data_IF_290231518383
#
_entry.id   IF_290231518383
#
_cell.length_a   1.000
_cell.length_b   1.000
_cell.length_c   1.000
_cell.angle_alpha   90.00
_cell.angle_beta   90.00
_cell.angle_gamma   90.00
#
_symmetry.space_group_name_H-M   'P 1'
#
loop_
_entity.id
_entity.type
_entity.pdbx_description
1 polymer ?
#
# COMPACT_ATOMS: atom_id res chain seq x y z
N UNK A 1 11.22 7.91 -14.72
CA UNK A 1 10.59 9.02 -15.93
C UNK A 1 8.62 9.13 -15.51
N UNK A 2 8.19 9.99 -14.51
CA UNK A 2 6.66 10.23 -14.91
C UNK A 2 6.09 11.28 -15.95
N UNK A 3 5.01 10.68 -16.76
CA UNK A 3 4.28 12.00 -17.42
C UNK A 3 2.85 11.36 -17.86
N UNK A 4 1.93 12.68 -18.60
CA UNK A 4 0.91 12.14 -18.82
C UNK A 4 1.30 11.80 -20.97
N UNK A 5 0.68 10.80 -21.02
CA UNK A 5 -0.13 10.59 -22.34
C UNK A 5 -1.40 10.77 -22.68
N UNK A 6 -1.47 11.67 -24.00
CA UNK A 6 -2.44 12.37 -24.15
C UNK A 6 -2.81 10.95 -25.64
N UNK A 7 -3.99 10.25 -25.94
CA UNK A 7 -3.89 9.26 -27.01
C UNK A 7 -4.86 9.84 -27.44
N UNK A 8 -5.51 9.42 -28.83
CA UNK A 8 -6.58 9.37 -29.08
C UNK A 8 -6.87 7.67 -29.93
N UNK A 9 -8.55 7.99 -29.50
CA UNK A 9 -9.05 6.53 -29.32
C UNK A 9 -9.60 6.12 -30.80
N UNK A 10 -9.85 4.68 -31.26
CA UNK A 10 -10.27 4.46 -32.15
C UNK A 10 -11.91 5.09 -32.95
N UNK A 11 -12.59 5.99 -32.11
CA UNK A 11 -13.61 6.39 -32.47
C UNK A 11 -13.47 8.19 -32.15
N UNK A 12 -12.36 8.56 -32.10
CA UNK A 12 -11.61 9.99 -32.07
C UNK A 12 -11.67 10.56 -31.17
N UNK A 13 -12.18 9.95 -30.12
CA UNK A 13 -12.29 10.71 -28.59
C UNK A 13 -10.52 10.54 -27.97
N UNK A 14 -10.32 11.63 -27.44
CA UNK A 14 -9.05 12.20 -26.80
C UNK A 14 -9.16 11.61 -25.36
N UNK A 15 -7.94 10.88 -25.41
CA UNK A 15 -7.95 10.01 -23.65
C UNK A 15 -6.54 10.56 -22.96
N UNK A 16 -6.63 10.93 -21.85
CA UNK A 16 -5.32 10.91 -20.98
C UNK A 16 -5.04 9.77 -20.27
N UNK A 17 -3.82 9.31 -20.39
CA UNK A 17 -3.04 8.15 -19.56
C UNK A 17 -1.99 8.91 -18.25
N UNK A 18 -1.77 8.38 -17.16
CA UNK A 18 -0.90 8.16 -16.83
C UNK A 18 -0.18 7.24 -16.35
N UNK A 19 1.42 7.61 -17.12
CA UNK A 19 2.71 6.32 -17.31
C UNK A 19 3.85 6.73 -16.33
N UNK A 20 4.40 5.39 -16.14
CA UNK A 20 5.52 5.47 -14.98
C UNK A 20 6.38 4.63 -15.86
N UNK A 21 7.84 5.11 -15.83
CA UNK A 21 8.99 4.35 -16.98
C UNK A 21 10.01 4.39 -15.97
N UNK A 22 10.71 3.65 -15.47
CA UNK A 22 11.48 2.41 -14.52
C UNK A 22 12.60 2.11 -15.50
N UNK A 23 13.79 2.22 -15.49
CA UNK A 23 14.57 1.29 -16.02
C UNK A 23 15.00 0.37 -14.78
N UNK A 24 16.03 -0.61 -15.29
CA UNK A 24 16.67 -1.82 -14.62
C UNK A 24 15.66 -2.86 -13.99
N UNK A 25 15.98 -4.15 -13.53
CA UNK A 25 15.29 -4.74 -13.12
C UNK A 25 14.43 -4.66 -12.13
N UNK A 26 15.33 -3.77 -11.03
CA UNK A 26 14.15 -3.20 -10.06
C UNK A 26 12.91 -2.36 -10.60
N UNK A 27 12.72 -1.76 -11.38
CA UNK A 27 11.72 -1.02 -12.09
C UNK A 27 10.93 -2.41 -12.45
N UNK A 28 10.95 -3.07 -13.04
CA UNK A 28 9.94 -4.53 -13.56
C UNK A 28 9.21 -4.70 -12.52
N UNK A 29 9.65 -4.96 -11.41
CA UNK A 29 9.49 -5.53 -9.86
C UNK A 29 8.56 -4.35 -9.27
N UNK A 30 8.92 -2.99 -9.51
CA UNK A 30 8.11 -1.79 -8.89
C UNK A 30 6.61 -1.98 -9.65
N UNK A 31 7.04 -1.61 -10.90
CA UNK A 31 5.73 -1.21 -11.88
C UNK A 31 4.94 -2.55 -12.29
N UNK A 32 5.32 -3.57 -12.18
CA UNK A 32 4.46 -4.85 -11.76
C UNK A 32 3.74 -5.03 -10.43
N UNK A 33 4.49 -4.83 -9.10
CA UNK A 33 3.91 -4.54 -7.94
C UNK A 33 2.70 -3.05 -7.85
N UNK A 34 3.27 -2.54 -8.33
CA UNK A 34 2.25 -1.00 -8.35
C UNK A 34 0.99 -1.42 -9.01
N UNK A 35 1.15 -2.35 -10.56
CA UNK A 35 0.15 -2.92 -11.25
C UNK A 35 -1.10 -3.31 -10.48
N UNK A 36 -0.32 -4.81 -9.73
CA UNK A 36 -1.12 -5.76 -8.76
C UNK A 36 -1.77 -5.29 -8.01
N UNK A 37 -1.14 -4.02 -6.87
CA UNK A 37 -1.60 -3.18 -5.63
C UNK A 37 -2.78 -2.99 -6.31
N UNK A 38 -2.85 -1.79 -7.22
CA UNK A 38 -3.46 -0.67 -8.22
C UNK A 38 -4.53 -1.60 -8.21
N UNK A 39 -4.83 -3.00 -9.55
CA UNK A 39 -5.83 -3.66 -9.57
C UNK A 39 -6.59 -4.53 -8.47
N UNK A 40 -5.69 -4.85 -7.22
CA UNK A 40 -6.37 -5.16 -6.57
C UNK A 40 -7.76 -4.72 -5.55
N UNK A 41 -6.82 -3.18 -5.57
CA UNK A 41 -7.83 -1.94 -4.65
C UNK A 41 -8.90 -1.57 -5.24
N UNK A 42 -8.52 -1.57 -7.41
CA UNK A 42 -9.74 -0.99 -7.83
C UNK A 42 -11.18 -2.28 -7.85
N UNK A 43 -10.47 -3.28 -8.05
CA UNK A 43 -11.30 -4.44 -7.51
C UNK A 43 -12.66 -4.27 -6.82
N UNK A 44 -11.72 -3.69 -5.83
CA UNK A 44 -12.75 -3.60 -4.17
C UNK A 44 -13.10 -2.29 -3.91
N UNK A 45 -13.09 -1.35 -4.44
CA UNK A 45 -13.41 -0.16 -4.64
C UNK A 45 -12.82 0.92 -5.60
N UNK A 46 -13.38 0.79 -7.18
CA UNK A 46 -12.78 1.65 -8.19
C UNK A 46 -12.46 3.08 -7.88
N UNK A 47 -13.81 3.94 -7.20
CA UNK A 47 -13.87 4.67 -6.90
C UNK A 47 -12.42 5.62 -6.37
N UNK A 48 -11.31 4.76 -5.66
CA UNK A 48 -10.79 5.44 -4.37
C UNK A 48 -9.30 5.13 -5.11
N UNK A 49 -9.03 4.82 -6.50
CA UNK A 49 -7.96 4.64 -7.08
C UNK A 49 -7.90 4.82 -8.82
N UNK A 50 -7.22 5.38 -9.12
CA UNK A 50 -6.81 5.19 -10.89
C UNK A 50 -7.10 4.06 -10.80
N UNK A 51 -8.29 3.90 -12.23
CA UNK A 51 -8.07 2.19 -13.04
C UNK A 51 -6.88 1.73 -13.45
N UNK A 52 -6.29 0.57 -13.09
CA UNK A 52 -4.48 0.59 -13.46
C UNK A 52 -5.04 -0.06 -15.11
N UNK A 53 -4.10 -0.04 -15.90
CA UNK A 53 -4.51 -0.30 -17.29
C UNK A 53 -3.48 -1.26 -17.96
N UNK A 54 -2.14 -1.21 -17.74
CA UNK A 54 -1.24 -1.94 -17.97
C UNK A 54 -0.06 -1.85 -16.95
N UNK A 55 0.99 -3.21 -16.94
CA UNK A 55 2.57 -2.86 -17.20
C UNK A 55 3.18 -3.96 -17.88
N UNK A 56 4.76 -3.65 -18.69
CA UNK A 56 5.67 -4.32 -19.14
C UNK A 56 6.75 -4.09 -19.47
N UNK A 57 7.32 -4.15 -20.14
CA UNK A 57 8.90 -3.90 -21.33
C UNK A 57 8.76 -3.01 -22.20
N UNK A 58 9.50 -2.10 -22.59
CA UNK A 58 9.96 -1.49 -23.66
C UNK A 58 10.07 -2.67 -24.87
N UNK A 59 9.54 -3.22 -26.20
CA UNK A 59 10.00 -3.96 -27.07
C UNK A 59 11.52 -2.92 -27.40
N UNK A 60 11.51 -2.27 -27.55
CA UNK A 60 13.04 -1.11 -28.55
C UNK A 60 13.85 -0.80 -27.03
N UNK A 61 13.56 -1.37 -25.96
CA UNK A 61 14.43 -1.43 -24.87
C UNK A 61 14.17 -1.66 -23.52
N UNK A 62 14.84 -3.14 -23.98
CA UNK A 62 14.96 -4.48 -22.94
C UNK A 62 15.03 -4.18 -21.50
N UNK A 63 15.68 -3.04 -20.93
CA UNK A 63 15.98 -2.61 -19.47
C UNK A 63 15.03 -1.19 -19.36
N UNK A 64 13.63 -1.29 -20.10
CA UNK A 64 12.54 0.20 -19.40
C UNK A 64 11.05 -0.67 -19.46
N UNK A 65 10.77 -0.66 -18.00
CA UNK A 65 9.66 -0.96 -17.95
C UNK A 65 8.64 -0.10 -17.32
N UNK A 66 7.42 -0.09 -17.40
CA UNK A 66 6.05 0.73 -17.55
C UNK A 66 5.20 0.23 -16.68
N UNK A 67 4.42 1.31 -15.93
CA UNK A 67 3.16 1.14 -15.21
C UNK A 67 2.10 2.25 -16.05
N UNK A 68 0.81 1.75 -16.53
CA UNK A 68 -0.06 2.97 -17.16
C UNK A 68 -0.89 2.67 -16.23
N UNK A 69 -1.73 3.61 -16.05
CA UNK A 69 -3.53 3.46 -15.68
C UNK A 69 -4.23 4.66 -16.42
N UNK A 70 -5.14 4.95 -15.61
CA UNK A 70 -6.18 6.27 -16.33
C UNK A 70 -5.33 7.46 -15.23
N UNK A 71 -5.43 8.76 -16.29
CA UNK A 71 -5.62 10.15 -15.71
C UNK A 71 -6.38 10.38 -15.08
N UNK A 72 -6.26 10.70 -13.95
CA UNK A 72 -7.29 11.45 -13.34
C UNK A 72 -7.11 13.14 -12.46
N UNK A 73 -7.61 14.19 -12.98
CA UNK A 73 -6.99 14.96 -12.32
C UNK A 73 -7.38 15.48 -10.55
N UNK A 74 -7.06 15.85 -10.21
CA UNK A 74 -6.26 15.85 -8.38
C UNK A 74 -6.21 17.45 -8.59
N UNK A 75 -7.06 17.78 -6.87
CA UNK A 75 -6.48 19.19 -6.38
C UNK A 75 -5.56 18.70 -5.28
N UNK A 76 -4.41 19.62 -4.92
CA UNK A 76 -3.57 19.40 -4.46
C UNK A 76 -3.92 19.48 -2.64
N UNK A 77 -5.04 19.56 -2.27
CA UNK A 77 -5.62 19.66 -1.04
C UNK A 77 -5.72 18.66 -0.11
N UNK A 78 -5.47 18.42 1.08
CA UNK A 78 -5.61 17.20 1.62
C UNK A 78 -7.35 16.94 1.92
N UNK A 79 -7.44 15.62 1.74
CA UNK A 79 -8.93 15.22 1.94
C UNK A 79 -9.48 15.22 3.06
N UNK A 80 -11.10 15.42 3.27
CA UNK A 80 -11.77 15.71 4.40
C UNK A 80 -11.29 13.93 5.32
N UNK A 81 -11.28 14.09 6.37
CA UNK A 81 -11.00 12.98 7.15
C UNK A 81 -12.16 12.06 7.25
N UNK A 82 -13.17 12.49 7.22
CA UNK A 82 -14.42 11.59 7.04
C UNK A 82 -14.52 10.89 5.96
N UNK A 83 -14.67 11.73 5.12
CA UNK A 83 -14.29 11.55 3.86
C UNK A 83 -13.40 10.12 3.17
N UNK A 84 -12.84 10.55 3.90
CA UNK A 84 -10.87 9.55 3.27
C UNK A 84 -11.35 8.69 4.48
N UNK A 85 -11.46 8.41 5.62
CA UNK A 85 -11.74 7.45 6.49
C UNK A 85 -12.76 6.50 5.77
N UNK A 86 -13.85 7.38 5.12
CA UNK A 86 -14.95 6.44 5.18
C UNK A 86 -14.41 5.21 3.57
N UNK A 87 -14.11 5.78 2.99
CA UNK A 87 -13.09 5.21 1.77
C UNK A 87 -12.34 3.85 2.25
N UNK A 88 -11.13 4.47 2.80
CA UNK A 88 -10.24 3.75 3.67
C UNK A 88 -10.81 2.57 4.24
N UNK A 89 -11.78 2.98 5.32
CA UNK A 89 -12.46 1.85 5.92
C UNK A 89 -13.59 0.75 5.14
N UNK A 90 -13.95 1.29 3.82
CA UNK A 90 -14.72 0.61 3.38
C UNK A 90 -13.98 -0.30 2.19
N UNK A 91 -12.66 0.16 2.16
CA UNK A 91 -11.34 -0.84 1.37
C UNK A 91 -11.42 -2.03 2.43
N UNK A 92 -11.12 -1.34 3.58
CA UNK A 92 -10.56 -2.56 4.96
C UNK A 92 -11.69 -3.82 4.34
N UNK A 93 -12.91 -3.10 4.98
CA UNK A 93 -13.91 -3.93 5.37
C UNK A 93 -14.49 -4.89 3.99
N UNK A 94 -14.42 -4.49 2.89
CA UNK A 94 -15.11 -5.10 1.62
C UNK A 94 -14.15 -5.72 1.08
N UNK A 95 -13.22 -5.91 1.54
CA UNK A 95 -11.62 -6.53 0.70
C UNK A 95 -11.80 -8.42 1.34
N UNK A 96 -11.28 -9.03 0.81
CA UNK A 96 -11.17 -10.53 1.17
C UNK A 96 -10.14 -11.30 0.60
N UNK A 97 -9.32 -11.78 1.76
CA UNK A 97 -8.06 -12.39 1.04
C UNK A 97 -8.43 -13.83 0.59
N UNK A 98 -8.06 -13.87 -0.71
CA UNK A 98 -7.93 -15.17 -1.95
C UNK A 98 -7.50 -16.50 -0.98
N UNK A 99 -6.83 -15.88 -0.01
CA UNK A 99 -6.23 -17.56 1.13
C UNK A 99 -6.45 -17.31 2.55
N UNK A 100 -7.54 -16.61 2.69
CA UNK A 100 -7.55 -16.30 4.28
C UNK A 100 -6.39 -15.98 5.14
N UNK A 101 -5.82 -15.58 4.55
CA UNK A 101 -4.03 -15.21 5.11
C UNK A 101 -3.87 -13.92 4.47
N UNK A 102 -2.68 -13.61 5.79
CA UNK A 102 -1.74 -12.61 5.17
C UNK A 102 -0.91 -12.36 4.49
N UNK A 103 -0.27 -11.20 3.78
CA UNK A 103 0.51 -11.35 2.57
C UNK A 103 -0.03 -10.55 1.40
N UNK A 104 0.93 -11.33 0.36
CA UNK A 104 0.23 -11.24 -1.23
C UNK A 104 0.86 -12.01 -2.65
N UNK A 105 0.26 -11.76 -3.36
CA UNK A 105 0.66 -13.26 -4.47
C UNK A 105 2.43 -12.25 -5.25
N UNK A 106 2.48 -10.94 -5.49
CA UNK A 106 4.00 -10.80 -5.52
C UNK A 106 4.23 -9.59 -4.81
N UNK A 107 5.65 -9.37 -4.72
CA UNK A 107 5.98 -8.31 -3.77
C UNK A 107 5.51 -7.06 -4.43
N UNK A 108 5.20 -6.07 -3.80
CA UNK A 108 5.21 -4.18 -3.98
C UNK A 108 6.42 -3.96 -3.34
N UNK A 109 6.73 -2.77 -3.76
CA UNK A 109 8.04 -1.97 -3.51
C UNK A 109 6.90 -0.87 -2.54
N UNK A 110 7.85 -0.58 -1.35
CA UNK A 110 7.30 0.97 -0.42
C UNK A 110 8.48 1.24 -0.88
N UNK A 111 8.92 2.46 -1.80
CA UNK A 111 9.90 3.05 -2.69
C UNK A 111 11.00 1.81 -3.09
N UNK A 112 12.22 2.15 -2.76
CA UNK A 112 13.34 0.89 -3.45
C UNK A 112 13.35 -0.23 -2.37
N UNK A 113 12.59 -0.55 -1.16
CA UNK A 113 12.17 -1.82 -0.40
C UNK A 113 11.41 -2.65 -0.61
N UNK A 114 11.68 -4.21 -0.80
CA UNK A 114 10.69 -5.01 -1.36
C UNK A 114 9.90 -5.15 -0.05
N UNK A 115 8.63 -5.07 -0.19
CA UNK A 115 7.85 -5.89 1.14
C UNK A 115 7.50 -7.15 0.96
N UNK A 116 7.42 -7.67 2.50
CA UNK A 116 7.37 -9.12 2.81
C UNK A 116 6.21 -9.24 2.59
N UNK A 117 5.95 -10.44 0.98
CA UNK A 117 4.72 -10.87 0.70
C UNK A 117 3.89 -12.55 0.97
N UNK A 118 4.45 -13.21 1.95
CA UNK A 118 4.59 -14.32 2.16
C UNK A 118 3.28 -15.02 2.48
N UNK A 119 2.65 -15.73 2.34
CA UNK A 119 1.52 -16.12 3.15
C UNK A 119 1.73 -16.56 4.90
N UNK A 120 1.02 -15.96 5.81
CA UNK A 120 0.91 -16.31 7.16
C UNK A 120 -0.52 -16.42 7.42
N UNK A 121 -0.81 -17.66 8.07
CA UNK A 121 -2.39 -17.62 9.11
C UNK A 121 -2.55 -16.77 10.27
N UNK A 122 -1.09 -16.27 10.85
CA UNK A 122 -1.16 -15.47 11.89
C UNK A 122 -0.92 -13.85 11.90
N UNK A 123 -1.28 -13.06 12.78
CA UNK A 123 -0.68 -11.05 12.63
C UNK A 123 0.27 -11.29 12.91
N UNK A 124 1.01 -11.90 14.31
CA UNK A 124 1.56 -11.45 14.90
C UNK A 124 2.71 -12.39 13.89
N UNK A 125 3.13 -13.36 13.24
CA UNK A 125 3.65 -14.30 12.75
C UNK A 125 4.16 -13.27 11.08
N UNK A 126 3.14 -12.72 11.05
CA UNK A 126 3.09 -12.29 9.44
C UNK A 126 4.11 -10.63 9.72
N UNK A 127 3.57 -10.11 10.82
CA UNK A 127 4.43 -8.70 10.96
C UNK A 127 5.64 -8.69 11.44
N UNK A 128 6.09 -9.98 12.54
CA UNK A 128 7.32 -10.37 12.93
C UNK A 128 8.34 -10.20 11.76
N UNK A 129 7.80 -11.16 10.95
CA UNK A 129 8.52 -11.89 9.43
C UNK A 129 9.10 -10.54 8.34
N UNK A 130 7.65 -9.77 8.68
CA UNK A 130 8.17 -8.16 8.11
C UNK A 130 9.12 -7.29 8.97
N UNK A 131 8.80 -7.40 9.56
CA UNK A 131 9.92 -6.04 10.32
C UNK A 131 11.13 -7.18 10.84
N UNK A 132 11.58 -8.55 10.27
CA UNK A 132 12.98 -9.34 9.88
C UNK A 132 13.22 -8.72 9.20
N UNK A 133 12.61 -8.99 7.60
CA UNK A 133 13.27 -8.47 6.76
C UNK A 133 13.76 -7.07 6.46
N UNK A 134 13.02 -6.50 7.51
CA UNK A 134 13.11 -4.62 7.17
C UNK A 134 14.62 -4.49 7.99
N UNK A 135 14.73 -5.17 9.38
CA UNK A 135 16.32 -5.61 10.06
C UNK A 135 17.08 -5.94 8.93
N UNK A 136 17.08 -7.23 8.13
CA UNK A 136 17.98 -7.98 7.50
C UNK A 136 18.63 -6.89 6.60
N UNK A 137 17.73 -5.86 5.43
CA UNK A 137 17.51 -5.13 4.89
C UNK A 137 18.59 -3.95 5.18
N UNK A 138 18.02 -3.92 6.41
CA UNK A 138 18.77 -2.28 6.75
C UNK A 138 20.40 -2.85 7.52
N UNK A 139 21.01 -4.10 8.10
CA UNK A 139 21.80 -4.40 8.42
C UNK A 139 22.26 -5.17 7.32
N UNK A 140 21.60 -5.60 6.33
CA UNK A 140 22.43 -5.84 4.91
C UNK A 140 23.35 -4.79 4.63
N UNK A 141 22.92 -3.04 4.79
CA UNK A 141 23.29 -1.97 4.01
C UNK A 141 24.25 -0.99 4.80
N UNK A 142 24.03 -1.29 6.10
CA UNK A 142 24.86 -0.81 6.89
C UNK A 142 25.94 -1.07 7.69
N UNK A 143 25.63 -2.26 7.85
CA UNK A 143 26.46 -3.33 8.85
C UNK A 143 25.51 -3.67 9.81
N UNK A 144 25.76 -4.58 11.28
CA UNK A 144 25.47 -5.08 11.95
C UNK A 144 25.81 -3.71 13.43
N UNK A 145 25.16 -3.68 14.19
CA UNK A 145 25.62 -3.18 15.11
C UNK A 145 24.64 -3.48 16.42
N UNK A 146 25.63 -3.66 17.79
CA UNK A 146 25.20 -4.37 19.03
C UNK A 146 23.89 -3.82 19.66
N UNK A 147 23.74 -2.32 19.30
CA UNK A 147 22.52 -1.53 20.03
C UNK A 147 21.46 -2.52 18.70
N UNK A 148 22.13 -2.47 17.57
CA UNK A 148 20.28 -2.85 16.85
C UNK A 148 20.32 -4.41 17.62
N UNK A 149 20.81 -5.09 17.24
CA UNK A 149 21.12 -7.19 18.06
C UNK A 149 20.51 -6.94 19.15
N UNK A 150 19.90 -5.82 20.36
CA UNK A 150 19.79 -5.76 21.58
C UNK A 150 18.41 -4.91 21.76
N UNK A 151 17.89 -4.30 20.58
CA UNK A 151 16.51 -3.78 20.33
C UNK A 151 16.11 -4.84 19.52
N UNK A 152 16.93 -5.48 18.19
CA UNK A 152 16.19 -6.85 17.97
C UNK A 152 15.35 -7.84 18.60
N UNK A 153 16.53 -8.55 19.37
CA UNK A 153 16.09 -9.31 20.82
C UNK A 153 14.96 -8.97 21.58
N UNK A 154 14.99 -7.83 21.77
CA UNK A 154 13.86 -6.99 22.58
C UNK A 154 12.48 -6.92 22.10
N UNK A 155 12.12 -6.67 20.63
CA UNK A 155 11.81 -6.51 19.95
C UNK A 155 10.70 -7.77 19.20
N UNK A 156 11.42 -8.71 18.74
CA UNK A 156 10.92 -10.26 19.19
C UNK A 156 10.60 -10.77 19.91
N UNK A 157 11.66 -11.22 20.76
CA UNK A 157 11.04 -12.05 22.05
C UNK A 157 10.04 -11.44 23.36
N UNK A 158 9.52 -10.32 23.27
CA UNK A 158 8.87 -9.31 23.69
C UNK A 158 8.11 -8.16 22.88
N UNK A 159 7.85 -7.32 22.38
CA UNK A 159 7.37 -6.20 22.06
C UNK A 159 6.19 -7.04 21.34
N UNK A 160 6.55 -7.50 19.95
CA UNK A 160 5.54 -8.05 19.16
C UNK A 160 4.79 -9.26 19.78
N UNK A 161 5.60 -10.08 20.31
CA UNK A 161 4.35 -11.28 21.28
C UNK A 161 3.09 -10.56 22.06
N UNK A 162 3.62 -9.64 22.91
CA UNK A 162 3.19 -8.95 24.05
C UNK A 162 1.93 -8.59 23.09
N UNK A 163 2.10 -7.53 22.15
CA UNK A 163 1.28 -6.45 21.47
C UNK A 163 0.00 -7.30 20.55
N UNK A 164 1.05 -7.95 19.95
CA UNK A 164 -0.29 -9.07 19.25
C UNK A 164 -0.71 -10.05 18.53
N UNK A 165 -0.41 -10.82 20.11
CA UNK A 165 -0.85 -12.09 20.18
C UNK A 165 -2.12 -12.24 20.59
N UNK A 166 -2.40 -11.12 22.08
CA UNK A 166 -3.65 -10.84 22.11
C UNK A 166 -4.73 -10.61 21.43
N UNK A 167 -4.00 -9.93 20.14
CA UNK A 167 -5.71 -9.70 19.14
C UNK A 167 -5.95 -11.05 18.12
N UNK A 168 -4.95 -11.70 18.90
CA UNK A 168 -5.11 -13.48 18.06
C UNK A 168 -5.99 -14.42 19.07
N UNK A 169 -6.15 -13.65 20.17
CA UNK A 169 -5.70 -15.07 21.40
C UNK A 169 -7.90 -14.70 22.00
N UNK A 170 -7.68 -15.73 22.79
CA UNK A 170 -9.69 -16.21 23.33
C UNK A 170 -10.52 -15.61 22.42
N UNK A 171 -10.54 -16.27 21.35
CA UNK A 171 -11.12 -16.35 20.29
C UNK A 171 -11.67 -15.56 19.48
N UNK A 172 -10.40 -13.92 19.56
CA UNK A 172 -9.81 -13.53 18.61
C UNK A 172 -9.43 -13.45 17.29
N UNK A 173 -10.01 -12.97 16.09
CA UNK A 173 -9.36 -12.86 15.04
C UNK A 173 -9.40 -12.04 14.63
N UNK A 174 -7.82 -11.86 13.95
CA UNK A 174 -7.43 -10.26 13.10
C UNK A 174 -8.01 -10.59 11.32
N UNK A 175 -8.68 -9.69 10.95
CA UNK A 175 -9.05 -9.77 9.41
C UNK A 175 -7.98 -9.44 8.77
N UNK A 176 -7.27 -10.43 7.71
CA UNK A 176 -6.62 -9.63 6.66
C UNK A 176 -7.52 -8.96 5.68
N UNK A 177 -7.30 -7.76 6.08
CA UNK A 177 -7.60 -6.54 5.27
C UNK A 177 -6.14 -5.98 3.94
N UNK A 178 -7.07 -6.37 2.94
CA UNK A 178 -6.07 -4.93 1.87
C UNK A 178 -5.52 -3.82 2.49
N UNK A 179 -4.47 -3.94 2.82
CA UNK A 179 -4.02 -1.85 3.07
C UNK A 179 -3.46 -1.41 1.56
N UNK A 180 -3.39 -0.45 1.91
CA UNK A 180 -2.74 0.31 0.81
C UNK A 180 -0.94 0.43 0.75
N UNK A 181 -0.09 0.08 1.89
CA UNK A 181 1.04 -0.21 2.55
C UNK A 181 2.04 0.88 2.65
N UNK A 182 1.65 1.99 1.44
CA UNK A 182 2.56 3.29 1.73
C UNK A 182 1.39 4.98 1.58
N UNK A 183 0.70 4.56 2.42
CA UNK A 183 -0.02 5.85 2.47
C UNK A 183 -0.07 7.22 3.54
N UNK A 184 0.49 8.51 3.10
CA UNK A 184 0.76 9.50 3.38
C UNK A 184 0.11 10.59 2.66
N UNK A 185 0.50 12.14 2.27
CA UNK A 185 -0.45 13.06 1.88
C UNK A 185 -0.19 12.95 0.33
N UNK A 186 1.44 12.39 0.25
CA UNK A 186 1.51 12.85 -1.38
C UNK A 186 1.09 12.06 -2.12
N UNK A 187 0.52 10.57 -1.66
CA UNK A 187 0.04 9.77 -2.23
C UNK A 187 -1.62 9.58 -2.07
N UNK A 188 -1.91 10.56 -1.90
CA UNK A 188 -3.41 10.89 -1.74
C UNK A 188 -4.18 12.36 -2.30
N UNK A 189 -4.94 12.35 -2.82
CA UNK A 189 -5.56 14.02 -3.46
C UNK A 189 -6.81 13.49 -3.61
N UNK A 190 -7.79 14.72 -3.86
CA UNK A 190 -8.89 15.00 -4.40
C UNK A 190 -9.23 14.42 -5.60
N UNK A 191 -10.22 14.14 -6.18
CA UNK A 191 -10.56 14.21 -7.29
C UNK A 191 -11.16 15.37 -7.99
N UNK A 192 -10.96 16.08 -9.02
CA UNK A 192 -11.65 17.18 -9.64
C UNK A 192 -12.85 17.38 -10.09
N UNK A 193 -13.01 15.93 -10.42
CA UNK A 193 -14.45 16.17 -11.13
C UNK A 193 -15.74 15.33 -10.06
N UNK A 194 -15.27 14.77 -9.15
CA UNK A 194 -15.88 14.05 -8.05
C UNK A 194 -16.20 15.00 -6.87
N UNK A 195 -15.45 15.38 -6.40
CA UNK A 195 -14.55 15.31 -5.16
C UNK A 195 -14.80 14.89 -4.03
N UNK A 196 -14.41 13.51 -4.39
CA UNK A 196 -13.66 11.97 -3.58
C UNK A 196 -12.19 12.20 -3.11
N UNK A 197 -12.42 11.37 -2.51
CA UNK A 197 -10.62 11.30 -2.25
C UNK A 197 -10.01 9.94 -3.32
N UNK A 198 -9.10 10.20 -3.50
CA UNK A 198 -8.38 9.40 -4.65
C UNK A 198 -6.87 8.83 -3.93
N UNK A 199 -6.24 7.68 -4.17
CA UNK A 199 -4.79 7.05 -3.78
C UNK A 199 -4.25 6.70 -5.00
N UNK A 200 -2.80 6.75 -4.72
CA UNK A 200 -1.79 6.41 -5.80
C UNK A 200 -0.60 6.15 -5.86
N UNK A 201 -0.12 5.18 -6.42
CA UNK A 201 1.33 4.60 -5.88
C UNK A 201 1.50 3.36 -4.78
N UNK A 202 0.46 2.88 -4.76
CA UNK A 202 0.19 1.40 -4.06
C UNK A 202 0.97 0.50 -3.54
N UNK A 203 1.32 -0.07 -2.94
CA UNK A 203 2.42 -1.32 -2.64
C UNK A 203 1.51 -1.74 -1.45
N UNK A 204 0.58 -2.85 -2.28
CA UNK A 204 -0.90 -3.58 -1.31
C UNK A 204 -0.08 -5.09 -1.05
N UNK A 205 -0.78 -5.04 0.17
CA UNK A 205 -0.77 -6.68 0.57
C UNK A 205 -1.77 -6.72 2.02
N UNK A 206 -2.59 -7.80 2.06
CA UNK A 206 -3.30 -8.44 3.54
C UNK A 206 -2.84 -8.26 4.44
N UNK A 207 -3.14 -7.25 5.31
CA UNK A 207 -2.73 -7.31 6.77
C UNK A 207 -3.77 -6.95 7.35
N UNK A 208 -2.94 -6.61 8.81
CA UNK A 208 -4.44 -5.76 9.92
C UNK A 208 -4.66 -4.46 9.61
N UNK A 209 -5.51 -4.09 9.23
CA UNK A 209 -6.42 -2.74 8.68
C UNK A 209 -5.33 -1.64 9.45
N UNK A 210 -5.21 -1.34 10.37
CA UNK A 210 -4.86 -0.48 11.75
C UNK A 210 -2.83 -0.25 11.17
N UNK A 211 -2.38 -1.55 9.88
CA UNK A 211 -1.05 -1.03 9.75
C UNK A 211 -1.32 0.43 8.95
N UNK A 212 -1.37 0.84 8.03
CA UNK A 212 -1.56 2.01 7.96
C UNK A 212 -1.28 3.35 8.80
N UNK A 213 -1.97 3.02 10.23
CA UNK A 213 -1.63 4.03 11.03
C UNK A 213 -0.43 4.39 11.39
N UNK A 214 0.28 3.45 11.48
CA UNK A 214 2.05 3.83 11.90
C UNK A 214 2.41 4.39 10.85
N UNK A 215 2.30 4.42 9.54
CA UNK A 215 2.71 5.57 8.70
C UNK A 215 2.25 6.95 8.88
N UNK A 216 0.97 6.80 9.71
CA UNK A 216 0.39 8.54 10.07
C UNK A 216 1.12 8.98 11.37
N UNK A 217 1.64 8.21 12.56
CA UNK A 217 2.31 9.16 13.13
C UNK A 217 3.20 9.86 13.22
N UNK A 218 4.13 10.23 11.69
CA UNK A 218 4.99 10.88 11.68
C UNK A 218 4.65 12.00 11.07
N UNK A 219 4.05 13.50 11.55
CA UNK A 219 3.69 14.68 11.22
C UNK A 219 4.26 14.91 9.80
N UNK A 220 4.81 14.92 9.54
CA UNK A 220 5.84 14.96 7.88
C UNK A 220 4.80 14.00 7.19
N UNK A 221 4.05 13.11 7.35
CA UNK A 221 3.19 12.09 6.52
C UNK A 221 1.35 12.99 6.28
N UNK A 222 1.50 14.09 6.87
CA UNK A 222 -0.07 14.63 7.01
C UNK A 222 -1.02 14.27 7.10
N UNK A 223 -1.46 12.88 7.68
CA UNK A 223 -2.33 12.05 8.08
C UNK A 223 -1.73 12.13 9.39
N UNK A 224 -2.95 12.23 10.70
CA UNK A 224 -3.05 12.35 11.78
C UNK A 224 -3.69 11.86 12.74
N UNK A 225 -3.94 12.25 14.11
CA UNK A 225 -4.86 11.40 14.84
C UNK A 225 -6.22 12.13 14.28
N UNK A 226 -6.80 12.68 14.14
CA UNK A 226 -8.27 13.39 13.09
C UNK A 226 -8.52 12.09 12.35
N UNK A 227 -7.50 11.75 11.36
CA UNK A 227 -7.72 10.74 10.37
C UNK A 227 -8.24 9.41 10.95
N UNK A 228 -7.58 9.07 12.02
CA UNK A 228 -7.59 7.95 13.15
C UNK A 228 -8.53 7.64 13.72
N UNK A 229 -9.02 8.87 14.63
CA UNK A 229 -10.30 9.21 14.47
C UNK A 229 -11.56 8.94 13.75
N UNK A 230 -11.67 9.59 12.70
CA UNK A 230 -12.59 9.43 11.84
C UNK A 230 -12.55 8.13 11.27
N UNK A 231 -11.58 7.16 11.23
CA UNK A 231 -11.58 5.85 10.51
C UNK A 231 -12.58 4.97 11.77
N UNK A 232 -12.03 5.72 13.21
CA UNK A 232 -12.87 4.62 14.42
C UNK A 232 -14.05 4.59 14.22
N UNK A 233 -14.88 5.60 13.49
CA UNK A 233 -16.30 5.90 13.44
C UNK A 233 -17.07 5.08 12.77
N UNK A 234 -16.33 4.52 11.71
CA UNK A 234 -16.78 3.38 10.60
C UNK A 234 -16.20 1.59 10.75
N UNK A 235 -15.67 1.36 12.09
CA UNK A 235 -14.84 -0.18 12.16
C UNK A 235 -15.13 -0.51 14.11
N UNK A 236 -16.73 -0.47 14.02
CA UNK A 236 -17.46 -0.82 15.09
C UNK A 236 -17.37 -2.69 14.94
N UNK A 237 -16.90 -3.24 13.65
CA UNK A 237 -17.41 -4.41 13.55
C UNK A 237 -16.10 -5.03 12.71
N UNK A 238 -14.67 -4.42 13.00
CA UNK A 238 -13.53 -5.19 12.29
C UNK A 238 -12.65 -5.60 13.43
#
# INVERSE_FOLDING_TARGET
MFGSAMVQLRDGTPQSFFIKVISKEIGMNMTRGEFHSMSAMHNVLPEFVPRPIACGTYETIADTHFFLCEFREMTDDMPDPYKFAAFLSALHQKSESPTDKFGFHIAAYAGNLPQFVAREGSWEAFFAKTMRQALDLEIGRKGPSEELGVFSHALFEKVIPRLLRPLESDGRVVKPSLVYGDLWYANAGIDADSDQPLVFDACCFFAHSEYAFGQWRPTCNGFGDKYVAAYNTFTHDI
#
